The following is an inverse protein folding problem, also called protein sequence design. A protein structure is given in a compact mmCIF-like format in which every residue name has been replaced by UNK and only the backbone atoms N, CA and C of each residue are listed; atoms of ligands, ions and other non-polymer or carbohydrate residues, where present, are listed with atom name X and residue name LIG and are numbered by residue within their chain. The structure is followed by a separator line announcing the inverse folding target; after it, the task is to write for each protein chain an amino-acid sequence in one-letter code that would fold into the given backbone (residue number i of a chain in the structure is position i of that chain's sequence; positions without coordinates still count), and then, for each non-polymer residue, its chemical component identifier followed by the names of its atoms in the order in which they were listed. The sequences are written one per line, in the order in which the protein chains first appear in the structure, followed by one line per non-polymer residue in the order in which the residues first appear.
data_IF_105064316137
#
_entry.id   IF_105064316137
#
_cell.length_a   1.000
_cell.length_b   1.000
_cell.length_c   1.000
_cell.angle_alpha   90.00
_cell.angle_beta   90.00
_cell.angle_gamma   90.00
#
_symmetry.space_group_name_H-M   'P 1'
#
loop_
_entity.id
_entity.type
_entity.pdbx_description
1 polymer ?
#
# COMPACT_ATOMS: atom_id res chain seq x y z
N UNK A 1 -0.78 -8.48 5.76
CA UNK A 1 -1.68 -7.22 4.83
C UNK A 1 -2.96 -7.87 4.51
N UNK A 2 -3.07 -9.21 4.01
CA UNK A 2 -3.99 -9.97 3.59
C UNK A 2 -4.08 -11.11 4.41
N UNK A 3 -5.26 -12.07 4.37
CA UNK A 3 -5.55 -12.99 4.85
C UNK A 3 -6.17 -14.40 3.93
N UNK A 4 -4.98 -14.98 3.85
CA UNK A 4 -5.18 -16.34 2.69
C UNK A 4 -5.86 -17.08 2.46
N UNK A 5 -6.37 -17.49 3.91
CA UNK A 5 -7.89 -18.01 4.22
C UNK A 5 -9.23 -17.41 4.13
N UNK A 6 -8.96 -16.16 3.81
CA UNK A 6 -10.19 -14.88 3.40
C UNK A 6 -10.85 -15.11 1.69
N UNK A 7 -9.51 -14.27 1.93
CA UNK A 7 -8.90 -13.86 0.41
C UNK A 7 -9.17 -15.35 -0.76
N UNK A 8 -10.40 -15.89 -0.97
CA UNK A 8 -10.85 -17.11 -2.15
C UNK A 8 -11.01 -16.64 -3.74
N UNK A 9 -11.40 -15.26 -3.91
CA UNK A 9 -11.57 -15.00 -4.99
C UNK A 9 -10.49 -14.89 -6.25
N UNK A 10 -10.70 -15.47 -7.61
CA UNK A 10 -10.19 -15.63 -8.77
C UNK A 10 -9.54 -13.94 -8.71
N UNK A 11 -8.02 -13.87 -8.64
CA UNK A 11 -7.40 -12.84 -9.11
C UNK A 11 -7.15 -11.46 -7.73
N UNK A 12 -7.85 -11.72 -6.44
CA UNK A 12 -7.45 -10.89 -5.34
C UNK A 12 -6.13 -10.45 -5.24
N UNK A 13 -4.70 -11.20 -6.06
CA UNK A 13 -3.58 -10.51 -5.79
C UNK A 13 -3.30 -9.90 -6.34
N UNK A 14 -4.20 -9.49 -7.91
CA UNK A 14 -4.21 -8.63 -8.74
C UNK A 14 -4.48 -7.48 -8.27
N UNK A 15 -5.72 -7.69 -7.44
CA UNK A 15 -5.98 -6.13 -6.71
C UNK A 15 -5.04 -5.30 -5.69
N UNK A 16 -4.55 -6.51 -4.98
CA UNK A 16 -3.74 -6.19 -3.82
C UNK A 16 -2.49 -5.57 -4.55
N UNK A 17 -1.88 -6.28 -5.59
CA UNK A 17 -1.21 -5.49 -6.50
C UNK A 17 -1.00 -4.18 -6.46
N UNK A 18 -1.86 -3.68 -7.47
CA UNK A 18 -2.86 -2.64 -7.97
C UNK A 18 -2.80 -1.65 -7.30
N UNK A 19 -2.94 -2.00 -5.75
CA UNK A 19 -3.28 -0.79 -4.74
C UNK A 19 -2.04 -0.45 -4.23
N UNK A 20 -0.93 -1.34 -4.17
CA UNK A 20 0.49 -1.13 -3.33
C UNK A 20 0.66 0.09 -4.35
N UNK A 21 0.84 -0.86 -5.68
CA UNK A 21 1.39 0.06 -7.11
C UNK A 21 0.94 1.45 -6.87
N UNK A 22 -0.58 1.77 -7.29
CA UNK A 22 -1.18 3.10 -7.04
C UNK A 22 -0.51 4.27 -6.64
N UNK A 23 -0.69 3.36 -4.51
CA UNK A 23 -0.37 4.66 -3.48
C UNK A 23 1.63 4.42 -3.84
N UNK A 24 2.34 3.48 -4.34
CA UNK A 24 3.62 3.90 -4.61
C UNK A 24 3.99 5.16 -5.64
N UNK A 25 2.98 4.83 -6.34
CA UNK A 25 3.07 5.96 -8.06
C UNK A 25 3.04 7.50 -7.78
N UNK A 26 1.56 7.29 -6.73
CA UNK A 26 0.82 8.55 -6.39
C UNK A 26 2.23 9.71 -5.46
N UNK A 27 3.08 8.57 -4.91
CA UNK A 27 4.16 9.71 -4.36
C UNK A 27 5.63 9.45 -4.96
N UNK A 28 4.98 9.21 -6.41
CA UNK A 28 6.82 9.35 -7.67
C UNK A 28 7.77 8.19 -7.34
N UNK A 29 7.15 6.77 -6.45
CA UNK A 29 8.05 5.67 -6.46
C UNK A 29 8.34 5.11 -7.22
N UNK A 30 9.09 5.09 -8.31
CA UNK A 30 9.61 3.70 -9.36
C UNK A 30 9.63 2.40 -9.28
N UNK A 31 8.24 2.02 -9.28
CA UNK A 31 8.11 0.38 -8.99
C UNK A 31 8.40 -0.10 -10.03
N UNK A 32 9.29 -1.17 -10.11
CA UNK A 32 10.36 -2.46 -11.10
C UNK A 32 9.03 -3.80 -11.31
N UNK A 33 9.09 -4.22 -9.76
CA UNK A 33 8.43 -5.57 -9.58
C UNK A 33 8.11 -5.47 -8.24
N UNK A 34 6.48 -6.22 -8.43
CA UNK A 34 5.53 -6.87 -7.36
C UNK A 34 5.95 -8.02 -7.46
N UNK A 35 5.44 -8.77 -6.29
CA UNK A 35 4.99 -9.94 -6.00
C UNK A 35 4.16 -10.02 -4.47
N UNK A 36 2.95 -10.54 -5.01
CA UNK A 36 2.28 -11.45 -3.74
C UNK A 36 2.56 -12.66 -3.35
N UNK A 37 2.98 -12.97 -2.08
CA UNK A 37 3.44 -14.32 -1.39
C UNK A 37 2.19 -14.77 -1.13
N UNK A 38 0.96 -15.64 -2.13
CA UNK A 38 0.46 -16.17 -1.38
C UNK A 38 0.44 -17.54 -0.28
N UNK A 39 1.24 -18.04 -0.01
CA UNK A 39 1.64 -18.78 0.78
C UNK A 39 1.42 -18.31 2.44
N UNK A 40 2.44 -16.76 2.78
CA UNK A 40 2.41 -16.13 3.52
C UNK A 40 1.14 -15.85 4.58
N UNK A 41 1.30 -16.60 5.79
CA UNK A 41 0.45 -16.67 6.81
C UNK A 41 0.30 -15.00 7.56
N UNK A 42 1.46 -14.40 7.36
CA UNK A 42 1.45 -12.73 7.31
C UNK A 42 0.67 -12.31 6.80
N UNK A 43 0.41 -12.22 5.41
CA UNK A 43 0.11 -11.58 4.52
C UNK A 43 1.19 -10.58 3.41
N UNK A 44 2.38 -11.52 2.81
CA UNK A 44 3.33 -10.85 2.58
C UNK A 44 3.36 -10.20 1.22
N UNK A 45 3.15 -8.82 0.77
CA UNK A 45 4.13 -8.44 -0.44
C UNK A 45 5.57 -7.89 -0.34
N UNK A 46 6.02 -7.92 -1.78
CA UNK A 46 7.16 -8.22 -1.72
C UNK A 46 7.34 -6.84 -3.11
N UNK A 47 7.96 -6.20 -3.10
CA UNK A 47 8.19 -4.99 -3.63
C UNK A 47 9.99 -4.24 -3.93
N UNK A 48 9.76 -4.11 -5.50
CA UNK A 48 11.50 -3.96 -5.83
C UNK A 48 11.09 -2.82 -6.69
N UNK A 49 11.89 -1.65 -5.95
CA UNK A 49 11.98 -0.21 -6.96
C UNK A 49 13.38 -0.28 -7.59
N UNK A 50 13.44 1.15 -8.69
CA UNK A 50 14.26 1.32 -10.05
C UNK A 50 15.28 2.07 -9.18
N UNK A 51 15.31 2.61 -8.01
CA UNK A 51 16.34 3.40 -7.40
C UNK A 51 16.34 3.25 -5.55
N UNK A 52 17.15 3.59 -5.01
CA UNK A 52 17.02 3.29 -3.41
C UNK A 52 16.38 4.39 -2.76
N UNK A 53 16.02 6.11 -3.43
CA UNK A 53 15.46 6.85 -3.24
C UNK A 53 13.88 6.33 -3.86
N UNK A 54 13.62 6.20 -4.74
CA UNK A 54 11.93 5.30 -4.72
C UNK A 54 11.48 4.30 -3.83
N UNK A 55 12.39 3.29 -3.40
CA UNK A 55 12.21 2.64 -2.08
C UNK A 55 11.61 3.37 -1.07
N UNK A 56 12.56 4.39 -0.61
CA UNK A 56 12.30 5.45 0.14
C UNK A 56 11.03 5.91 0.21
N UNK A 57 10.39 6.42 -0.55
CA UNK A 57 9.21 7.03 -1.46
C UNK A 57 8.38 5.86 -1.07
N UNK A 58 8.15 4.63 -1.40
CA UNK A 58 7.65 3.54 -1.12
C UNK A 58 7.10 2.98 0.54
N UNK A 59 8.52 3.12 1.09
CA UNK A 59 8.29 3.02 2.43
C UNK A 59 7.36 4.38 2.99
N UNK A 60 7.75 4.76 3.16
CA UNK A 60 6.64 6.56 3.21
C UNK A 60 5.27 6.20 3.03
N UNK A 61 5.03 6.11 1.87
CA UNK A 61 3.22 5.61 1.73
C UNK A 61 3.02 4.46 2.05
N UNK A 62 3.64 3.45 2.52
CA UNK A 62 2.73 2.35 2.89
C UNK A 62 3.26 2.04 4.18
N UNK A 63 4.06 2.81 5.00
CA UNK A 63 4.01 1.94 6.16
C UNK A 63 3.58 2.76 6.59
N UNK A 64 2.95 2.28 8.07
CA UNK A 64 1.89 3.01 8.93
C UNK A 64 0.53 3.27 8.31
N UNK A 65 -0.01 2.51 6.88
CA UNK A 65 -1.61 2.93 6.33
C UNK A 65 -2.10 1.61 6.83
N UNK A 66 -3.47 1.91 6.56
CA UNK A 66 -4.20 0.49 6.96
C UNK A 66 -5.28 -0.36 5.93
N UNK A 67 -5.17 -1.28 5.73
CA UNK A 67 -5.25 -2.41 5.01
C UNK A 67 -6.68 -2.80 5.41
N UNK A 68 -7.74 -3.47 5.28
CA UNK A 68 -8.96 -4.12 5.51
C UNK A 68 -8.78 -4.38 6.81
N UNK A 69 -8.39 -3.17 7.79
CA UNK A 69 -8.37 -3.52 9.67
C UNK A 69 -6.80 -3.25 10.23
N UNK A 70 -5.87 -3.85 9.22
CA UNK A 70 -4.77 -4.33 9.62
C UNK A 70 -3.63 -3.40 9.08
N UNK A 71 -3.13 -2.95 10.32
CA UNK A 71 -2.12 -1.72 10.20
C UNK A 71 -0.92 -2.58 9.56
N UNK A 72 -0.23 -1.75 7.87
CA UNK A 72 0.68 -2.03 7.31
C UNK A 72 1.98 -1.58 7.59
N UNK A 73 2.93 -2.77 8.04
CA UNK A 73 4.48 -2.61 8.61
C UNK A 73 5.23 -3.19 7.01
N UNK A 74 6.19 -2.31 6.99
CA UNK A 74 7.37 -1.87 5.86
C UNK A 74 8.45 -2.47 6.50
N UNK A 75 9.23 -3.27 5.84
CA UNK A 75 10.38 -3.51 6.36
C UNK A 75 11.48 -3.73 4.77
N UNK A 76 13.02 -3.01 4.77
CA UNK A 76 13.94 -3.44 3.76
C UNK A 76 14.75 -4.70 3.68
N UNK A 77 14.19 -4.97 2.48
CA UNK A 77 15.17 -6.62 2.46
C UNK A 77 16.78 -5.85 1.24
N UNK A 78 17.52 -7.21 1.44
CA UNK A 78 18.82 -6.63 0.61
C UNK A 78 18.24 -7.28 -0.94
N UNK A 79 18.68 -6.32 -2.20
CA UNK A 79 18.50 -6.84 -3.14
C UNK A 79 18.69 -8.32 -3.64
N UNK A 80 20.17 -8.87 -2.57
CA UNK A 80 20.56 -10.08 -2.80
C UNK A 80 19.12 -11.13 -2.88
N UNK A 81 18.82 -10.79 -1.60
CA UNK A 81 17.49 -11.66 -0.80
C UNK A 81 16.20 -11.12 -1.53
N UNK A 82 16.22 -10.97 -2.74
CA UNK A 82 15.09 -9.95 -3.28
C UNK A 82 14.95 -11.18 -4.67
N UNK A 83 16.16 -11.00 -5.41
CA UNK A 83 16.36 -12.31 -6.18
C UNK A 83 16.76 -13.33 -6.14
N UNK A 84 17.12 -13.71 -4.71
CA UNK A 84 17.03 -15.41 -4.61
C UNK A 84 15.57 -15.84 -4.51
N UNK A 85 14.58 -15.35 -4.11
CA UNK A 85 12.92 -15.23 -3.96
C UNK A 85 12.91 -15.31 -5.16
N UNK A 86 13.17 -14.06 -6.31
CA UNK A 86 12.52 -13.68 -7.62
C UNK A 86 13.56 -13.45 -8.36
N UNK A 87 13.82 -14.91 -9.06
CA UNK A 87 14.97 -14.23 -9.77
C UNK A 87 14.37 -13.78 -11.09
N UNK A 88 13.62 -13.61 -11.54
CA UNK A 88 12.48 -12.43 -12.53
C UNK A 88 12.52 -11.59 -12.97
N UNK A 89 12.82 -10.93 -11.11
CA UNK A 89 13.15 -9.55 -11.25
C UNK A 89 14.48 -8.92 -10.92
N UNK A 90 15.99 -10.09 -11.61
CA UNK A 90 17.03 -9.32 -12.12
C UNK A 90 16.99 -8.42 -12.87
N UNK A 91 16.22 -9.06 -14.16
CA UNK A 91 16.15 -8.29 -15.02
C UNK A 91 14.78 -6.86 -15.13
N UNK A 92 14.22 -7.08 -14.79
CA UNK A 92 13.02 -6.36 -14.24
C UNK A 92 13.69 -4.94 -14.00
N UNK A 93 13.54 -3.90 -15.41
CA UNK A 93 14.63 -2.53 -14.93
C UNK A 93 13.31 -1.32 -15.27
N UNK A 94 12.16 -1.59 -16.18
CA UNK A 94 11.02 -0.96 -16.82
C UNK A 94 10.06 -0.73 -15.62
N UNK A 95 9.39 0.43 -15.32
CA UNK A 95 8.37 0.69 -14.24
C UNK A 95 6.92 0.38 -14.66
N UNK A 96 6.93 -0.11 -13.52
CA UNK A 96 5.31 -0.64 -13.60
C UNK A 96 4.23 -0.13 -13.76
N UNK A 97 3.04 -0.06 -14.20
CA UNK A 97 1.73 1.02 -14.65
C UNK A 97 0.65 0.28 -13.73
N UNK A 98 -0.26 0.67 -12.77
CA UNK A 98 -1.55 0.04 -12.53
C UNK A 98 -2.09 -0.17 -13.40
N UNK A 99 -3.47 -1.49 -13.45
CA UNK A 99 -3.81 -2.16 -14.68
C UNK A 99 -5.49 -1.18 -14.58
N UNK A 100 -5.40 -0.07 -14.03
CA UNK A 100 -6.41 0.74 -14.47
C UNK A 100 -7.76 0.70 -13.99
N UNK A 101 -8.00 -0.58 -13.31
CA UNK A 101 -9.30 -1.26 -12.34
C UNK A 101 -9.17 -0.62 -11.11
N UNK A 102 -9.41 0.62 -10.53
CA UNK A 102 -9.61 1.02 -9.30
C UNK A 102 -10.28 -0.12 -8.34
N UNK A 103 -9.65 -0.25 -6.61
CA UNK A 103 -10.39 -0.33 -5.91
C UNK A 103 -9.40 0.47 -4.50
N UNK A 104 -9.91 2.29 -4.35
CA UNK A 104 -8.89 2.61 -3.74
C UNK A 104 -9.66 1.99 -2.10
N UNK A 105 -8.25 1.25 -1.37
CA UNK A 105 -8.72 0.50 0.10
C UNK A 105 -7.36 1.10 0.45
N UNK A 106 -6.94 1.83 0.34
CA UNK A 106 -5.55 1.83 1.20
C UNK A 106 -5.69 4.17 1.56
N UNK A 107 -6.39 3.83 2.86
CA UNK A 107 -6.38 4.70 3.71
C UNK A 107 -5.09 5.16 4.00
N UNK A 108 -4.54 6.50 3.92
CA UNK A 108 -3.50 7.30 4.83
C UNK A 108 -4.23 8.07 5.76
N UNK A 109 -4.26 8.05 7.44
CA UNK A 109 -4.59 8.88 8.20
C UNK A 109 -3.87 9.98 8.13
N UNK A 110 -4.07 11.07 7.53
CA UNK A 110 -2.80 12.62 7.92
C UNK A 110 -3.47 13.04 9.63
N UNK A 111 -2.80 12.67 10.32
CA UNK A 111 -2.89 13.52 11.65
C UNK A 111 -3.25 14.88 11.74
N UNK A 112 -3.19 15.46 10.26
CA UNK A 112 -3.32 16.84 10.37
C UNK A 112 -4.27 17.52 9.77
N UNK A 113 -5.47 16.16 9.19
CA UNK A 113 -7.01 16.57 9.18
C UNK A 113 -7.67 16.24 10.19
N UNK A 114 -7.36 16.66 11.41
CA UNK A 114 -8.43 16.65 12.62
C UNK A 114 -8.50 18.28 12.59
N UNK A 115 -9.47 18.54 11.68
CA UNK A 115 -10.09 19.74 12.22
C UNK A 115 -11.02 20.25 10.96
N UNK A 116 -12.43 20.12 10.91
CA UNK A 116 -13.10 21.25 11.49
C UNK A 116 -14.85 20.18 12.34
N UNK A 117 -14.92 20.04 13.29
CA UNK A 117 -16.34 19.74 13.71
C UNK A 117 -16.85 21.07 13.86
N UNK A 118 -17.27 21.53 13.25
CA UNK A 118 -18.09 23.34 13.57
C UNK A 118 -19.00 22.56 14.90
N UNK A 119 -18.83 23.35 16.14
CA UNK A 119 -19.25 23.43 17.36
C UNK A 119 -20.77 23.75 16.76
N UNK A 120 -21.82 22.86 16.77
CA UNK A 120 -23.23 23.96 16.81
C UNK A 120 -23.14 24.85 18.36
N UNK A 121 -23.09 25.70 18.07
CA UNK A 121 -23.10 26.61 18.95
C UNK A 121 -24.76 26.81 19.91
N UNK A 122 -24.65 26.54 20.93
CA UNK A 122 -26.32 26.31 21.30
C UNK A 122 -26.61 27.20 22.43
N UNK A 123 -26.71 28.32 21.59
CA UNK A 123 -27.08 29.77 22.05
C UNK A 123 -28.25 30.48 21.36
N UNK A 124 -29.15 29.85 20.45
CA UNK A 124 -30.29 29.94 20.02
C UNK A 124 -31.33 29.32 20.77
N UNK A 125 -31.37 28.99 21.62
CA UNK A 125 -33.02 28.99 22.21
C UNK A 125 -33.18 29.11 22.97
N UNK A 126 -33.43 30.64 22.86
CA UNK A 126 -34.64 31.75 23.90
C UNK A 126 -36.01 31.13 23.60
N UNK A 127 -36.57 30.59 24.19
CA UNK A 127 -38.09 30.39 24.70
C UNK A 127 -38.63 30.09 25.41
N UNK A 128 -39.11 31.45 26.48
CA UNK A 128 -39.67 31.29 27.73
C UNK A 128 -39.03 31.31 28.88
#
# INVERSE_FOLDING_TARGET
MFDPDVETEDGWHVMIEDAILEKCIENGAGVVHIAVDKSSSEGCVYVKCDTHSSAGLAFRSLHGCWFDGRLVAVKYLTLKRYHQRFPVALEATERLNPSGSSPSSLVTFDPDEAEDEEDINDSDIEAY
#
